data_IF_399864559902
#
_entry.id   IF_399864559902
#
_cell.length_a   1.000
_cell.length_b   1.000
_cell.length_c   1.000
_cell.angle_alpha   90.00
_cell.angle_beta   90.00
_cell.angle_gamma   90.00
#
_symmetry.space_group_name_H-M   'P 1'
#
loop_
_entity.id
_entity.type
_entity.pdbx_description
1 polymer ?
#
# COMPACT_ATOMS: atom_id res chain seq x y z
N UNK A 1 -40.67 0.55 19.04
CA UNK A 1 -39.79 -0.05 17.41
C UNK A 1 -38.78 1.23 17.28
N UNK A 2 -37.59 0.78 17.89
CA UNK A 2 -36.62 2.55 18.07
C UNK A 2 -36.21 2.41 16.56
N UNK A 3 -35.78 3.18 15.58
CA UNK A 3 -35.55 3.43 14.36
C UNK A 3 -34.11 3.04 14.65
N UNK A 4 -32.99 2.70 14.50
CA UNK A 4 -31.50 2.67 14.82
C UNK A 4 -31.15 3.84 13.38
N UNK A 5 -31.18 4.63 14.05
CA UNK A 5 -30.53 6.03 13.26
C UNK A 5 -29.21 5.23 12.38
N UNK A 6 -29.08 5.65 11.15
CA UNK A 6 -27.93 4.52 10.78
C UNK A 6 -26.83 6.39 10.65
N UNK A 7 -26.25 5.99 11.55
CA UNK A 7 -24.30 6.62 11.78
C UNK A 7 -23.98 6.91 10.48
N UNK A 8 -23.32 8.03 9.59
CA UNK A 8 -22.88 7.97 9.00
C UNK A 8 -21.53 7.72 8.83
N UNK A 9 -20.28 7.66 8.13
CA UNK A 9 -19.14 7.87 8.45
C UNK A 9 -18.78 8.34 9.05
N UNK A 10 -17.97 7.60 10.34
CA UNK A 10 -17.15 7.99 11.28
C UNK A 10 -16.08 8.71 10.97
N UNK A 11 -15.36 9.56 11.42
CA UNK A 11 -13.58 10.03 11.38
C UNK A 11 -13.00 9.47 11.47
N UNK A 12 -13.15 7.67 11.57
CA UNK A 12 -12.23 6.46 11.19
C UNK A 12 -12.28 5.73 10.44
N UNK A 13 -13.57 5.85 9.83
CA UNK A 13 -13.54 5.61 8.15
C UNK A 13 -12.67 6.28 7.64
N UNK A 14 -12.50 7.59 7.28
CA UNK A 14 -11.61 8.63 6.53
C UNK A 14 -10.32 7.82 7.15
N UNK A 15 -9.55 7.54 7.86
CA UNK A 15 -8.46 7.50 8.67
C UNK A 15 -8.21 5.95 8.03
N UNK A 16 -8.67 5.33 8.36
CA UNK A 16 -8.64 3.56 7.88
C UNK A 16 -8.85 3.70 6.20
N UNK A 17 -9.57 4.37 5.29
CA UNK A 17 -9.51 4.50 3.94
C UNK A 17 -8.36 5.34 3.25
N UNK A 18 -7.60 6.58 4.08
CA UNK A 18 -6.12 7.12 3.98
C UNK A 18 -5.58 6.09 3.77
N UNK A 19 -5.20 5.24 5.13
CA UNK A 19 -4.12 4.17 5.04
C UNK A 19 -3.81 3.22 3.81
N UNK A 20 -5.12 3.12 3.72
CA UNK A 20 -5.73 2.01 2.31
C UNK A 20 -5.03 2.33 1.38
N UNK A 21 -5.42 3.20 1.00
CA UNK A 21 -4.80 4.28 -0.66
C UNK A 21 -3.69 4.89 -0.45
N UNK A 22 -2.82 4.73 0.92
CA UNK A 22 -1.27 5.11 1.09
C UNK A 22 -0.71 3.70 1.26
N UNK A 23 -1.16 2.67 1.70
CA UNK A 23 -0.37 1.54 1.15
C UNK A 23 -0.83 0.78 -0.32
N UNK A 24 -1.94 0.94 -0.69
CA UNK A 24 -1.43 0.70 -1.95
C UNK A 24 -0.93 1.75 -2.80
N UNK A 25 -0.57 2.99 -2.73
CA UNK A 25 0.37 3.75 -3.57
C UNK A 25 1.85 2.72 -3.63
N UNK A 26 2.39 3.05 -1.90
CA UNK A 26 3.05 2.81 -1.99
C UNK A 26 3.70 1.37 -2.44
N UNK A 27 2.80 0.10 -2.88
CA UNK A 27 2.76 -1.00 -2.90
C UNK A 27 3.37 -0.99 -4.83
N UNK A 28 2.20 -0.25 -5.44
CA UNK A 28 2.58 0.27 -6.76
C UNK A 28 3.70 0.66 -7.19
N UNK A 29 4.10 1.91 -6.16
CA UNK A 29 5.77 2.33 -6.54
C UNK A 29 6.93 1.32 -6.54
N UNK A 30 6.45 0.57 -5.52
CA UNK A 30 7.78 -0.51 -5.72
C UNK A 30 7.63 -1.57 -6.19
N UNK A 31 6.61 -2.06 -7.15
CA UNK A 31 6.33 -2.98 -7.96
C UNK A 31 7.33 -2.08 -9.24
N UNK A 32 7.74 -0.84 -9.22
CA UNK A 32 8.40 -0.27 -10.65
C UNK A 32 10.21 -0.71 -10.53
N UNK A 33 10.72 -1.54 -10.14
CA UNK A 33 11.82 -2.11 -10.71
C UNK A 33 11.58 -3.40 -10.98
N UNK A 34 10.62 -4.18 -10.96
CA UNK A 34 10.22 -5.48 -11.75
C UNK A 34 10.93 -5.24 -13.21
N UNK A 35 10.90 -6.25 -13.37
CA UNK A 35 12.56 -5.74 -14.55
C UNK A 35 11.32 -6.86 -15.73
N UNK A 36 10.03 -7.78 -15.49
CA UNK A 36 9.62 -8.50 -16.43
C UNK A 36 8.10 -7.22 -16.59
N UNK A 37 7.69 -6.71 -17.54
CA UNK A 37 6.73 -5.63 -17.84
C UNK A 37 5.06 -7.02 -17.63
N UNK A 38 5.35 -7.90 -17.96
CA UNK A 38 4.17 -9.12 -17.93
C UNK A 38 3.74 -9.42 -16.23
N UNK A 39 4.73 -9.88 -15.55
CA UNK A 39 5.24 -9.83 -14.28
C UNK A 39 4.52 -9.09 -13.88
N UNK A 40 5.39 -7.18 -14.07
CA UNK A 40 4.27 -6.39 -13.05
C UNK A 40 3.23 -5.67 -13.24
N UNK A 41 2.59 -6.52 -14.58
CA UNK A 41 1.37 -5.86 -14.73
C UNK A 41 0.38 -6.86 -14.12
N UNK A 42 0.68 -7.97 -13.64
CA UNK A 42 -0.04 -9.13 -13.30
C UNK A 42 0.19 -9.02 -11.29
N UNK A 43 1.31 -8.34 -11.01
CA UNK A 43 1.20 -7.66 -9.56
C UNK A 43 0.47 -6.84 -9.24
N UNK A 44 0.44 -5.49 -10.29
CA UNK A 44 -0.67 -4.83 -10.20
C UNK A 44 -2.11 -4.59 -10.37
N UNK A 45 -2.59 -5.79 -10.97
CA UNK A 45 -3.62 -6.39 -10.99
C UNK A 45 -4.20 -7.15 -9.70
N UNK A 46 -3.34 -7.94 -9.19
CA UNK A 46 -3.38 -8.53 -8.25
C UNK A 46 -3.58 -7.44 -6.83
N UNK A 47 -2.82 -6.68 -6.65
CA UNK A 47 -2.87 -5.26 -5.70
C UNK A 47 -4.18 -4.69 -5.85
N UNK A 48 -4.42 -3.81 -7.25
CA UNK A 48 -5.81 -3.66 -7.17
C UNK A 48 -6.90 -4.04 -7.11
N UNK A 49 -6.81 -5.73 -7.48
CA UNK A 49 -8.17 -6.63 -6.85
C UNK A 49 -8.55 -6.74 -5.48
N UNK A 50 -7.30 -6.05 -4.49
CA UNK A 50 -7.65 -6.45 -2.92
C UNK A 50 -8.44 -5.16 -2.69
N UNK A 51 -7.86 -3.95 -3.19
CA UNK A 51 -8.97 -2.50 -2.61
C UNK A 51 -9.86 -2.59 -3.42
N UNK A 52 -10.42 -3.08 -5.10
CA UNK A 52 -11.62 -2.82 -5.44
C UNK A 52 -12.44 -3.43 -4.60
N UNK A 53 -12.33 -4.81 -4.13
CA UNK A 53 -13.16 -5.69 -3.31
C UNK A 53 -13.53 -4.03 -2.13
N UNK A 54 -12.98 -3.68 -1.80
CA UNK A 54 -13.25 -2.65 -0.70
C UNK A 54 -14.38 -1.63 -0.80
N UNK A 55 -14.27 -1.04 -2.48
CA UNK A 55 -14.88 -0.20 -2.82
C UNK A 55 -16.06 0.62 -2.26
N UNK A 56 -17.21 -0.24 -1.90
CA UNK A 56 -18.53 -0.30 -1.42
C UNK A 56 -18.49 -1.24 0.31
N UNK A 57 -17.66 -0.84 0.81
CA UNK A 57 -17.22 -1.72 2.52
C UNK A 57 -17.50 -0.06 3.03
N UNK A 58 -18.24 -0.46 4.02
CA UNK A 58 -18.54 0.38 5.00
C UNK A 58 -18.33 -0.02 6.54
N UNK A 59 -17.68 -1.31 6.95
CA UNK A 59 -17.86 -2.02 8.23
C UNK A 59 -16.38 -1.63 7.99
N UNK A 60 -15.98 -0.95 9.48
CA UNK A 60 -15.09 -0.17 9.98
C UNK A 60 -14.14 -1.26 10.56
N UNK A 61 -14.88 -2.33 11.06
CA UNK A 61 -13.65 -4.04 11.44
C UNK A 61 -13.42 -4.16 10.27
N UNK A 62 -14.17 -4.87 8.96
CA UNK A 62 -13.57 -5.56 7.92
C UNK A 62 -12.40 -4.90 7.30
N UNK A 63 -12.69 -3.06 7.50
CA UNK A 63 -11.84 -1.97 6.57
C UNK A 63 -10.46 -2.20 7.23
N UNK A 64 -10.67 -2.53 8.38
CA UNK A 64 -9.07 -2.54 9.20
C UNK A 64 -8.75 -3.50 8.95
N UNK A 65 -9.10 -5.26 9.29
CA UNK A 65 -8.53 -5.95 8.93
C UNK A 65 -8.42 -6.50 7.89
N UNK A 66 -8.69 -5.89 6.91
CA UNK A 66 -8.11 -5.98 4.81
C UNK A 66 -6.56 -5.03 5.37
N UNK A 67 -6.73 -4.21 5.48
CA UNK A 67 -5.59 -2.79 6.37
C UNK A 67 -4.50 -3.50 6.51
N UNK A 68 -5.05 -4.50 7.69
CA UNK A 68 -3.64 -5.43 8.24
C UNK A 68 -3.53 -6.48 7.30
N UNK A 69 -4.28 -7.24 6.64
CA UNK A 69 -4.42 -8.42 6.16
C UNK A 69 -3.46 -7.83 4.54
N UNK A 70 -3.54 -6.82 4.25
CA UNK A 70 -3.22 -6.49 2.98
C UNK A 70 -1.29 -6.26 3.49
N UNK A 71 -1.39 -4.66 4.10
CA UNK A 71 0.30 -4.73 4.85
C UNK A 71 0.99 -6.06 5.20
N UNK A 72 0.04 -7.16 5.77
CA UNK A 72 1.15 -8.42 5.83
C UNK A 72 1.51 -8.81 4.58
N UNK A 73 0.48 -9.10 3.55
CA UNK A 73 0.23 -9.90 2.47
C UNK A 73 1.95 -8.89 1.42
N UNK A 74 1.93 -7.67 1.30
CA UNK A 74 2.85 -6.60 1.31
C UNK A 74 4.17 -7.38 1.83
N UNK A 75 4.45 -7.45 3.11
CA UNK A 75 5.41 -7.65 4.12
C UNK A 75 6.06 -9.45 3.54
N UNK A 76 5.13 -9.98 3.26
CA UNK A 76 5.61 -11.29 2.74
C UNK A 76 5.44 -11.35 0.87
N UNK A 77 5.31 -10.92 0.09
CA UNK A 77 5.82 -10.74 -1.12
C UNK A 77 6.99 -9.59 -0.84
N UNK A 78 7.48 -8.85 0.00
CA UNK A 78 8.93 -7.91 -0.27
C UNK A 78 10.28 -8.82 -0.73
N UNK A 79 10.72 -9.60 0.17
CA UNK A 79 12.05 -10.46 0.05
C UNK A 79 11.40 -11.26 -1.18
N UNK A 80 10.23 -11.85 -1.40
CA UNK A 80 10.32 -12.86 -2.67
C UNK A 80 10.43 -11.89 -4.03
N UNK A 81 10.09 -11.01 -4.51
CA UNK A 81 9.85 -10.09 -5.36
C UNK A 81 10.79 -9.22 -6.17
N UNK A 82 11.61 -9.22 -4.53
CA UNK A 82 13.03 -8.24 -4.80
C UNK A 82 12.17 -6.77 -4.67
N UNK A 83 11.37 -6.61 -3.89
CA UNK A 83 10.63 -4.80 -3.77
C UNK A 83 11.27 -4.11 -2.81
N UNK A 84 12.78 -4.05 -2.72
CA UNK A 84 13.22 -3.58 -1.60
C UNK A 84 13.27 -2.12 -1.18
N UNK A 85 12.16 -1.04 -1.93
CA UNK A 85 11.75 -0.53 -1.45
C UNK A 85 10.58 0.06 -0.34
N UNK A 86 10.44 -1.39 -0.19
CA UNK A 86 9.04 -0.95 1.10
C UNK A 86 9.69 -1.72 2.54
N UNK A 87 11.09 -1.97 2.61
CA UNK A 87 11.28 -1.98 3.79
C UNK A 87 11.53 -0.82 4.91
N UNK A 88 10.80 -0.82 5.88
CA UNK A 88 10.64 -0.08 7.03
C UNK A 88 11.79 1.03 7.34
N UNK A 89 12.83 0.33 6.87
CA UNK A 89 14.46 1.27 7.20
C UNK A 89 14.63 2.22 6.06
N UNK A 90 13.78 2.32 5.18
CA UNK A 90 13.56 3.82 3.70
C UNK A 90 12.82 4.15 3.83
N UNK A 91 11.99 5.07 5.56
CA UNK A 91 11.66 5.80 5.58
C UNK A 91 11.70 7.43 4.18
N UNK A 92 13.69 7.30 3.50
CA UNK A 92 14.07 8.06 3.17
C UNK A 92 14.63 7.30 2.24
N UNK A 93 13.50 6.43 1.00
CA UNK A 93 13.89 5.64 -0.09
C UNK A 93 14.53 7.17 -0.78
N UNK A 94 15.43 6.92 -1.30
CA UNK A 94 15.78 8.44 -2.05
C UNK A 94 14.76 8.57 -3.55
N UNK A 95 14.49 9.71 -3.31
CA UNK A 95 13.52 9.91 -4.86
C UNK A 95 14.61 9.78 -5.74
N UNK A 96 13.71 8.76 -6.66
CA UNK A 96 14.53 8.59 -8.58
C UNK A 96 14.84 10.23 -8.90
N UNK A 97 15.46 10.75 -8.84
CA UNK A 97 15.72 12.29 -9.29
C UNK A 97 16.81 13.24 -8.20
N UNK A 98 16.91 13.13 -7.14
CA UNK A 98 17.47 13.58 -6.16
C UNK A 98 19.68 13.76 -6.84
N UNK A 99 19.96 14.71 -6.96
CA UNK A 99 21.48 14.44 -7.69
C UNK A 99 22.14 13.62 -5.95
N UNK A 100 23.54 13.01 -6.61
CA UNK A 100 24.12 12.32 -5.80
C UNK A 100 24.91 13.92 -5.11
N UNK A 101 24.67 13.54 -3.61
CA UNK A 101 25.59 14.45 -2.62
C UNK A 101 26.93 13.87 -2.64
N UNK A 102 28.13 15.02 -2.96
CA UNK A 102 29.73 14.47 -2.89
C UNK A 102 29.98 13.52 -2.40
N UNK A 103 29.64 13.25 -1.00
CA UNK A 103 28.83 12.53 0.35
C UNK A 103 29.03 10.75 -0.21
N UNK A 104 28.08 10.74 -1.10
CA UNK A 104 28.37 9.48 -1.95
C UNK A 104 29.34 9.11 -2.90
N UNK A 105 29.92 10.13 -3.40
CA UNK A 105 31.29 9.16 -4.21
C UNK A 105 32.26 9.37 -3.90
N UNK A 106 32.83 9.02 -2.47
CA UNK A 106 34.23 8.82 -1.82
C UNK A 106 33.78 7.25 -1.32
N UNK A 107 34.55 6.18 -2.13
CA UNK A 107 35.04 4.62 -1.63
C UNK A 107 34.97 4.46 -0.06
#
# INVERSE_FOLDING_TARGET
>A
MLATMRKGPSLQHFIVRAELIQAYRSAVRATRPLPDPSTRRETLDFLRADIERLKGEYDLNKLKSNLSHFNRTLKQMLPSIGLNGLSEGERTSRLIGQKRSAKDLLP
#
